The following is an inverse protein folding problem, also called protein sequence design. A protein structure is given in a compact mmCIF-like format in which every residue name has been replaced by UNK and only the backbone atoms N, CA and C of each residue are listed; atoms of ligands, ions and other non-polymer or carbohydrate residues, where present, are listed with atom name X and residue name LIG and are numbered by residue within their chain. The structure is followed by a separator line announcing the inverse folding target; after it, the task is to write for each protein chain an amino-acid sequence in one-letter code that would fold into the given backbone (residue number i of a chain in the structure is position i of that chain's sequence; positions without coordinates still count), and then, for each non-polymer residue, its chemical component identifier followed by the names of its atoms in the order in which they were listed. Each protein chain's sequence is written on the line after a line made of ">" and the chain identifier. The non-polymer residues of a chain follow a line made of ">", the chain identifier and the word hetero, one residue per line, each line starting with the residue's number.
data_IF_001980990766
#
_entry.id   IF_001980990766
#
_cell.length_a   1.000
_cell.length_b   1.000
_cell.length_c   1.000
_cell.angle_alpha   90.00
_cell.angle_beta   90.00
_cell.angle_gamma   90.00
#
_symmetry.space_group_name_H-M   'P 1'
#
loop_
_entity.id
_entity.type
_entity.pdbx_description
1 polymer ?
#
# COMPACT_ATOMS: atom_id res chain seq x y z
N UNK A 1 39.81 -31.99 35.01
CA UNK A 1 40.55 -30.68 33.56
C UNK A 1 39.10 -30.43 32.88
N UNK A 2 37.82 -31.01 32.53
CA UNK A 2 36.68 -31.65 32.19
C UNK A 2 36.05 -30.41 31.80
N UNK A 3 36.03 -29.20 32.10
CA UNK A 3 34.84 -28.26 32.99
C UNK A 3 35.66 -26.61 31.92
N UNK A 4 36.64 -26.86 31.55
CA UNK A 4 36.78 -25.62 30.76
C UNK A 4 36.91 -25.45 28.90
N UNK A 5 36.94 -26.77 28.90
CA UNK A 5 36.59 -26.83 27.26
C UNK A 5 35.57 -26.05 26.46
N UNK A 6 35.18 -25.50 25.81
CA UNK A 6 33.86 -24.87 25.50
C UNK A 6 32.95 -23.85 25.51
N UNK A 7 34.01 -23.35 26.54
CA UNK A 7 32.89 -21.70 26.68
C UNK A 7 32.00 -20.89 25.35
N UNK A 8 33.07 -21.18 24.68
CA UNK A 8 33.16 -20.59 23.22
C UNK A 8 31.86 -21.21 22.62
N UNK A 9 31.72 -22.46 22.36
CA UNK A 9 30.78 -23.07 21.45
C UNK A 9 29.26 -22.84 22.52
N UNK A 10 29.36 -23.06 23.71
CA UNK A 10 28.18 -23.20 24.26
C UNK A 10 27.89 -21.32 24.29
N UNK A 11 28.30 -20.53 24.22
CA UNK A 11 27.87 -19.31 24.50
C UNK A 11 27.43 -19.19 23.02
N UNK A 12 27.63 -19.53 21.66
CA UNK A 12 27.24 -19.59 20.26
C UNK A 12 26.41 -20.34 20.42
N UNK A 13 26.24 -21.47 20.79
CA UNK A 13 25.13 -22.55 20.69
C UNK A 13 23.78 -21.90 21.46
N UNK A 14 24.32 -20.68 22.69
CA UNK A 14 22.95 -19.92 23.71
C UNK A 14 22.56 -18.96 22.69
N UNK A 15 23.60 -18.77 22.09
CA UNK A 15 23.18 -17.40 21.00
C UNK A 15 22.34 -17.51 20.15
N UNK A 16 22.45 -18.91 19.53
CA UNK A 16 21.62 -19.53 18.58
C UNK A 16 20.48 -19.86 18.35
N UNK A 17 20.19 -20.26 20.00
CA UNK A 17 19.26 -21.23 20.20
C UNK A 17 18.07 -20.33 20.43
N UNK A 18 18.34 -19.10 21.68
CA UNK A 18 17.44 -18.43 22.21
C UNK A 18 16.58 -17.23 21.22
N UNK A 19 15.34 -17.73 20.94
CA UNK A 19 14.73 -16.76 20.03
C UNK A 19 14.62 -15.75 20.25
N UNK A 20 15.57 -15.07 21.36
CA UNK A 20 15.34 -13.75 22.11
C UNK A 20 17.14 -13.45 22.20
N UNK A 21 17.40 -13.24 20.82
CA UNK A 21 18.32 -12.66 20.99
C UNK A 21 18.64 -10.83 21.69
N UNK A 22 19.32 -11.36 22.69
CA UNK A 22 18.98 -9.77 23.39
C UNK A 22 19.84 -8.60 22.70
N UNK A 23 20.41 -8.41 21.46
CA UNK A 23 20.24 -8.30 20.54
C UNK A 23 19.71 -8.09 19.60
N UNK A 24 18.29 -7.62 19.88
CA UNK A 24 17.66 -7.44 18.72
C UNK A 24 18.58 -7.10 17.18
N UNK A 25 18.14 -8.47 16.51
CA UNK A 25 19.14 -7.48 14.88
C UNK A 25 18.47 -5.42 14.63
N UNK A 26 18.93 -5.31 14.99
CA UNK A 26 18.71 -3.93 14.67
C UNK A 26 18.80 -3.42 13.66
N UNK A 27 18.28 -4.13 12.40
CA UNK A 27 17.92 -4.18 11.36
C UNK A 27 16.42 -2.88 11.82
N UNK A 28 16.93 -1.66 11.46
CA UNK A 28 15.36 -0.66 11.76
C UNK A 28 14.50 -0.96 11.20
N UNK A 29 13.43 -1.98 10.97
CA UNK A 29 12.07 -2.24 10.54
C UNK A 29 11.79 -0.76 10.12
N UNK A 30 11.01 -0.63 8.69
CA UNK A 30 10.04 0.81 8.95
C UNK A 30 8.45 0.49 9.80
N UNK A 31 8.83 -0.08 10.30
CA UNK A 31 7.79 -0.67 11.36
C UNK A 31 7.22 -0.06 13.09
N UNK A 32 8.80 0.15 13.03
CA UNK A 32 9.28 0.41 14.51
C UNK A 32 9.85 1.96 14.21
N UNK A 33 8.53 2.64 14.83
CA UNK A 33 8.59 4.44 15.09
C UNK A 33 10.12 4.65 15.58
N UNK A 34 10.95 4.88 15.28
CA UNK A 34 12.18 5.92 15.68
C UNK A 34 12.28 7.15 15.88
N UNK A 35 12.44 7.53 17.61
CA UNK A 35 12.44 9.08 18.02
C UNK A 35 14.36 9.19 18.45
N UNK A 36 14.49 9.27 17.21
CA UNK A 36 15.77 9.71 16.58
C UNK A 36 16.17 11.05 15.73
N UNK A 37 16.60 11.88 16.67
CA UNK A 37 16.79 13.26 15.90
C UNK A 37 17.99 13.10 14.78
N UNK A 38 17.30 13.81 13.83
CA UNK A 38 18.29 14.01 12.45
C UNK A 38 19.59 14.80 13.62
N UNK A 39 20.71 14.10 12.69
CA UNK A 39 22.40 14.43 12.75
C UNK A 39 22.24 15.88 11.70
N UNK A 40 23.02 16.62 12.13
CA UNK A 40 22.59 18.50 11.46
C UNK A 40 23.33 18.06 10.29
N UNK A 41 24.45 17.45 9.79
CA UNK A 41 24.82 16.92 8.55
C UNK A 41 23.50 16.52 7.44
N UNK A 42 22.43 16.12 7.67
CA UNK A 42 21.46 15.88 6.68
C UNK A 42 20.12 16.49 6.66
N UNK A 43 20.42 17.66 7.46
CA UNK A 43 18.97 18.74 7.24
C UNK A 43 18.91 19.21 5.89
N UNK A 44 19.82 19.48 5.56
CA UNK A 44 20.31 20.27 3.71
C UNK A 44 19.19 19.28 2.62
N UNK A 45 19.77 18.16 3.33
CA UNK A 45 19.36 16.92 2.50
C UNK A 45 18.01 16.66 2.74
N UNK A 46 17.47 16.84 3.85
CA UNK A 46 16.24 16.41 4.03
C UNK A 46 15.07 17.50 3.48
N UNK A 47 15.81 18.74 3.36
CA UNK A 47 15.39 20.13 3.04
C UNK A 47 14.41 20.04 1.39
N UNK A 48 16.14 19.37 0.90
CA UNK A 48 16.00 19.54 -0.73
C UNK A 48 14.81 18.45 -1.01
N UNK A 49 14.91 17.44 -0.31
CA UNK A 49 14.10 16.37 -0.46
C UNK A 49 12.82 16.52 -0.49
N UNK A 50 12.10 17.24 0.86
CA UNK A 50 10.58 18.07 1.26
C UNK A 50 10.19 19.00 -0.55
N UNK A 51 11.45 19.80 -0.61
CA UNK A 51 11.27 20.66 -1.99
C UNK A 51 10.58 19.64 -2.89
N UNK A 52 11.42 18.78 -3.10
CA UNK A 52 10.96 17.95 -4.32
C UNK A 52 9.42 17.04 -4.13
N UNK A 53 9.24 17.08 -2.95
CA UNK A 53 7.48 16.29 -2.90
C UNK A 53 6.55 17.42 -3.07
N UNK A 54 7.36 18.32 -1.95
CA UNK A 54 6.06 19.54 -2.26
C UNK A 54 5.64 19.91 -3.56
N UNK A 55 6.46 19.66 -4.52
CA UNK A 55 5.91 20.39 -6.13
C UNK A 55 5.52 19.39 -6.78
N UNK A 56 5.85 18.00 -6.63
CA UNK A 56 5.12 16.94 -7.36
C UNK A 56 4.12 16.26 -6.64
N UNK A 57 3.59 16.62 -5.95
CA UNK A 57 2.35 15.75 -5.45
C UNK A 57 2.45 14.14 -5.31
N UNK A 58 1.83 13.52 -5.89
CA UNK A 58 2.16 11.88 -5.72
C UNK A 58 3.69 11.32 -6.11
N UNK A 59 4.26 11.23 -5.19
CA UNK A 59 5.63 10.82 -5.57
C UNK A 59 5.92 9.33 -4.83
N UNK A 60 6.89 8.71 -5.83
CA UNK A 60 7.59 7.30 -5.68
C UNK A 60 9.12 7.79 -4.99
N UNK A 61 9.34 7.80 -4.05
CA UNK A 61 10.69 8.31 -3.37
C UNK A 61 11.88 6.62 -3.19
N UNK A 62 12.60 6.34 -4.18
CA UNK A 62 13.31 5.30 -3.73
C UNK A 62 14.47 5.72 -3.01
N UNK A 63 14.81 5.09 -2.01
CA UNK A 63 15.58 5.30 -0.86
C UNK A 63 16.58 4.25 -1.39
N UNK A 64 18.01 4.75 -1.92
CA UNK A 64 18.97 4.41 -2.48
C UNK A 64 20.05 4.73 -1.08
N UNK A 65 21.12 3.82 -0.24
CA UNK A 65 22.23 3.61 0.19
C UNK A 65 22.52 2.31 0.94
N UNK A 66 23.91 2.11 1.18
CA UNK A 66 24.22 1.11 1.57
C UNK A 66 23.43 0.35 2.95
N UNK A 67 23.87 -0.50 3.57
CA UNK A 67 23.12 -1.33 4.50
C UNK A 67 24.12 -0.45 5.84
N UNK A 68 23.09 0.28 6.76
CA UNK A 68 23.49 0.96 7.88
C UNK A 68 23.81 2.42 7.46
N UNK A 69 23.06 3.10 6.58
CA UNK A 69 23.41 4.40 6.27
C UNK A 69 22.63 5.54 6.64
N UNK A 70 21.77 4.61 7.33
CA UNK A 70 20.58 5.50 7.94
C UNK A 70 19.33 5.48 7.33
N UNK A 71 18.95 4.57 6.48
CA UNK A 71 17.81 4.84 5.42
C UNK A 71 16.41 4.81 5.89
N UNK A 72 16.40 3.65 7.06
CA UNK A 72 15.26 3.54 7.85
C UNK A 72 14.80 5.31 8.82
N UNK A 73 15.53 5.66 9.27
CA UNK A 73 15.79 6.88 9.77
C UNK A 73 15.70 8.03 9.02
N UNK A 74 16.28 7.81 7.70
CA UNK A 74 15.69 9.11 6.75
C UNK A 74 14.42 9.05 6.95
N UNK A 75 14.12 7.88 6.30
CA UNK A 75 12.46 7.53 6.12
C UNK A 75 11.13 8.04 7.34
N UNK A 76 11.91 7.59 8.72
CA UNK A 76 11.38 8.23 9.72
C UNK A 76 10.96 10.12 10.01
N UNK A 77 11.87 10.26 9.96
CA UNK A 77 12.74 11.98 9.61
C UNK A 77 11.48 12.43 8.46
N UNK A 78 11.42 11.86 7.69
CA UNK A 78 10.51 12.17 6.53
C UNK A 78 9.17 12.26 6.45
N UNK A 79 8.79 10.93 7.43
CA UNK A 79 7.42 10.26 7.47
C UNK A 79 6.77 11.82 8.51
N UNK A 80 7.36 11.82 10.24
CA UNK A 80 7.38 12.73 10.42
C UNK A 80 7.18 14.53 10.20
N UNK A 81 8.10 14.79 9.28
CA UNK A 81 7.74 16.01 8.64
C UNK A 81 6.58 16.04 7.91
N UNK A 82 6.44 15.06 6.82
CA UNK A 82 5.35 14.87 6.03
C UNK A 82 3.81 14.55 6.58
N UNK A 83 3.87 14.42 7.87
CA UNK A 83 2.36 14.07 8.12
C UNK A 83 1.17 14.37 7.45
N UNK A 84 1.48 15.17 6.51
CA UNK A 84 -0.23 15.81 5.84
C UNK A 84 -0.12 14.96 4.35
N UNK A 85 0.79 14.21 4.42
CA UNK A 85 0.70 12.98 2.99
C UNK A 85 0.53 11.54 3.80
N UNK A 86 0.04 11.16 2.86
CA UNK A 86 0.06 9.57 2.87
C UNK A 86 1.52 8.94 2.61
N UNK A 87 1.93 8.18 3.98
CA UNK A 87 3.66 7.80 3.78
C UNK A 87 3.39 6.26 3.50
N UNK A 88 3.71 5.70 2.50
CA UNK A 88 3.62 4.04 2.59
C UNK A 88 5.18 3.55 2.06
N UNK A 89 6.13 2.83 3.06
CA UNK A 89 7.36 2.32 3.33
C UNK A 89 7.13 1.02 2.75
N UNK A 90 7.91 0.97 1.72
CA UNK A 90 7.89 -0.44 1.12
C UNK A 90 9.09 -1.43 0.97
N UNK A 91 9.71 -2.19 1.77
CA UNK A 91 10.89 -2.88 1.35
C UNK A 91 10.64 -4.23 0.05
N UNK A 92 11.59 -4.19 -0.82
CA UNK A 92 11.71 -4.72 -2.15
C UNK A 92 12.31 -6.32 -1.52
N UNK A 93 13.04 -6.64 -0.13
CA UNK A 93 13.09 -7.90 -0.10
C UNK A 93 11.60 -8.67 0.21
N UNK A 94 10.66 -8.08 0.25
CA UNK A 94 9.60 -8.96 0.34
C UNK A 94 8.49 -9.24 -1.12
N UNK A 95 9.24 -7.81 -1.67
CA UNK A 95 8.21 -7.49 -2.68
C UNK A 95 8.09 -7.91 -4.36
N UNK A 96 9.21 -8.70 -4.53
CA UNK A 96 9.82 -8.94 -5.83
C UNK A 96 8.49 -10.06 -7.07
N UNK A 97 7.96 -11.01 -6.23
CA UNK A 97 7.04 -11.65 -6.78
C UNK A 97 5.66 -11.02 -5.99
N UNK A 98 4.74 -10.65 -7.17
CA UNK A 98 3.39 -9.94 -6.63
C UNK A 98 3.42 -8.52 -6.51
N UNK A 99 4.32 -7.86 -6.86
CA UNK A 99 4.85 -6.13 -6.59
C UNK A 99 3.58 -5.61 -6.30
N UNK A 100 2.90 -5.29 -7.38
CA UNK A 100 1.56 -4.44 -7.17
C UNK A 100 0.10 -4.95 -6.24
N UNK A 101 -0.02 -6.33 -5.88
CA UNK A 101 -0.69 -6.50 -4.56
C UNK A 101 -0.03 -6.47 -3.63
N UNK A 102 1.09 -6.50 -3.25
CA UNK A 102 2.17 -6.62 -1.82
C UNK A 102 2.36 -4.88 -1.89
N UNK A 103 2.48 -4.42 -2.95
CA UNK A 103 2.33 -3.03 -2.50
C UNK A 103 0.95 -2.23 -2.22
N UNK A 104 -0.10 -3.01 -3.02
CA UNK A 104 -1.10 -2.41 -2.78
C UNK A 104 -1.90 -2.97 -0.96
N UNK A 105 -1.09 -3.83 -0.72
CA UNK A 105 -1.53 -4.43 0.85
C UNK A 105 -1.17 -3.63 1.84
N UNK A 106 0.23 -3.30 1.66
CA UNK A 106 1.38 -2.53 2.10
C UNK A 106 0.28 -0.89 2.52
N UNK A 107 0.14 -0.43 1.07
CA UNK A 107 -0.67 0.66 0.93
C UNK A 107 -2.16 0.74 2.07
N UNK A 108 -2.54 -0.57 1.80
CA UNK A 108 -4.35 -0.30 2.36
C UNK A 108 -3.76 -0.61 3.94
N UNK A 109 -2.58 -1.26 4.51
CA UNK A 109 -2.32 -1.06 6.02
C UNK A 109 -1.87 0.21 6.34
N UNK A 110 -1.46 0.89 5.49
CA UNK A 110 -0.52 2.38 6.21
C UNK A 110 -1.64 3.46 5.64
N UNK A 111 -2.47 3.35 5.46
CA UNK A 111 -3.53 4.01 5.43
C UNK A 111 -4.47 3.77 6.80
N UNK A 112 -3.94 3.08 7.45
CA UNK A 112 -4.49 2.45 8.35
C UNK A 112 -5.85 2.06 7.96
N UNK A 113 -5.94 0.59 7.66
CA UNK A 113 -7.07 0.37 7.10
C UNK A 113 -6.97 -1.46 7.84
N UNK A 114 -7.43 -1.28 9.10
CA UNK A 114 -6.76 -2.57 9.58
C UNK A 114 -7.91 -2.87 10.49
N UNK A 115 -8.03 -3.99 11.15
CA UNK A 115 -9.57 -4.11 11.79
C UNK A 115 -9.75 -3.96 12.37
N UNK A 116 -9.42 -3.08 13.43
CA UNK A 116 -9.67 -2.59 15.06
C UNK A 116 -10.42 -1.38 14.74
N UNK A 117 -9.86 -0.06 13.62
CA UNK A 117 -10.47 1.22 13.87
C UNK A 117 -10.71 2.06 12.52
N UNK A 118 -10.43 1.42 11.58
CA UNK A 118 -10.06 2.42 10.18
C UNK A 118 -10.65 1.93 8.80
N UNK A 119 -11.55 1.53 8.44
CA UNK A 119 -12.27 1.67 7.36
C UNK A 119 -12.71 2.69 6.81
N UNK A 120 -12.32 4.07 7.44
CA UNK A 120 -13.20 4.64 6.74
C UNK A 120 -12.55 5.41 5.78
N UNK A 121 -11.29 5.51 5.66
CA UNK A 121 -10.84 6.21 4.12
C UNK A 121 -11.76 5.70 3.00
N UNK A 122 -11.13 4.23 3.32
CA UNK A 122 -11.63 3.59 1.90
C UNK A 122 -13.39 3.50 1.73
N UNK A 123 -14.05 3.21 2.71
CA UNK A 123 -15.54 3.63 2.70
C UNK A 123 -16.03 5.01 2.01
N UNK A 124 -15.20 6.10 2.81
CA UNK A 124 -15.49 7.37 2.35
C UNK A 124 -14.79 7.82 0.91
N UNK A 125 -13.87 7.21 0.37
CA UNK A 125 -13.25 6.89 -1.08
C UNK A 125 -14.78 6.36 -1.64
N UNK A 126 -14.99 5.28 -1.75
CA UNK A 126 -15.79 4.45 -2.28
C UNK A 126 -16.85 4.97 -2.77
N UNK A 127 -17.84 5.51 -1.36
CA UNK A 127 -18.71 6.47 -1.17
C UNK A 127 -18.55 7.54 -2.31
N UNK A 128 -17.65 8.60 -2.12
CA UNK A 128 -17.45 10.27 -2.64
C UNK A 128 -17.43 9.64 -4.36
N UNK A 129 -16.96 8.16 -4.54
CA UNK A 129 -17.24 7.44 -6.16
C UNK A 129 -18.54 7.41 -6.40
N UNK A 130 -19.00 6.99 -5.89
CA UNK A 130 -20.30 6.54 -6.37
C UNK A 130 -20.56 7.89 -6.28
N UNK A 131 -21.51 8.55 -5.41
CA UNK A 131 -21.84 9.73 -5.31
C UNK A 131 -21.41 10.73 -6.75
N UNK A 132 -20.22 10.70 -7.16
CA UNK A 132 -19.47 11.30 -8.65
C UNK A 132 -20.25 10.38 -9.47
N UNK A 133 -20.57 9.65 -9.60
CA UNK A 133 -21.06 8.45 -10.66
C UNK A 133 -22.81 8.62 -10.68
N UNK A 134 -23.09 9.21 -9.69
CA UNK A 134 -25.04 9.27 -9.51
C UNK A 134 -25.06 8.62 -9.19
N UNK A 135 -25.01 7.99 -7.64
CA UNK A 135 -25.78 7.36 -6.74
C UNK A 135 -26.59 8.40 -6.04
N UNK A 136 -26.46 9.80 -5.90
CA UNK A 136 -26.98 10.59 -5.35
C UNK A 136 -28.14 11.18 -6.26
N UNK A 137 -28.40 11.06 -7.27
CA UNK A 137 -29.46 11.95 -8.63
C UNK A 137 -30.67 11.89 -8.09
N UNK A 138 -30.93 13.38 -7.65
CA UNK A 138 -32.56 13.28 -7.59
C UNK A 138 -32.91 14.06 -8.52
N UNK A 139 -33.84 13.46 -8.84
CA UNK A 139 -35.27 14.30 -9.89
C UNK A 139 -36.47 14.49 -9.50
N UNK A 140 -36.65 15.81 -9.87
CA UNK A 140 -37.63 16.38 -8.86
C UNK A 140 -37.45 16.34 -7.06
N UNK A 141 -36.56 16.63 -6.78
CA UNK A 141 -36.82 16.48 -5.74
C UNK A 141 -37.06 14.87 -4.33
N UNK A 142 -36.99 13.95 -5.22
CA UNK A 142 -37.30 12.77 -4.70
C UNK A 142 -36.02 11.77 -5.32
N UNK A 143 -35.29 10.99 -3.98
CA UNK A 143 -34.50 10.01 -4.48
C UNK A 143 -34.55 8.95 -5.26
N UNK A 144 -34.06 8.69 -6.60
CA UNK A 144 -34.47 7.60 -7.35
C UNK A 144 -34.03 6.65 -7.13
N UNK A 145 -34.76 5.24 -7.27
CA UNK A 145 -33.85 4.11 -6.71
C UNK A 145 -32.78 3.98 -7.46
N UNK A 146 -31.70 3.47 -6.76
CA UNK A 146 -30.34 3.84 -7.27
C UNK A 146 -30.46 2.25 -8.52
N UNK A 147 -29.99 2.45 -9.32
CA UNK A 147 -29.69 1.69 -10.78
C UNK A 147 -28.30 1.62 -10.88
N UNK A 148 -27.35 0.50 -9.73
CA UNK A 148 -26.63 -0.03 -10.01
C UNK A 148 -25.79 -0.26 -11.26
N UNK A 149 -26.43 -0.69 -12.08
CA UNK A 149 -25.86 -0.42 -14.01
C UNK A 149 -25.63 0.43 -14.37
N UNK A 150 -26.96 1.71 -14.41
CA UNK A 150 -26.73 3.20 -14.59
C UNK A 150 -25.30 3.12 -14.52
N UNK A 151 -24.93 3.78 -12.73
CA UNK A 151 -24.06 4.32 -12.55
C UNK A 151 -22.66 3.50 -12.83
N UNK A 152 -22.29 2.06 -12.87
CA UNK A 152 -21.44 1.44 -13.49
C UNK A 152 -21.30 1.73 -14.99
N UNK A 153 -21.96 2.23 -15.38
CA UNK A 153 -21.75 2.39 -16.80
C UNK A 153 -21.21 3.95 -16.81
N UNK A 154 -21.49 4.94 -16.37
CA UNK A 154 -21.44 6.14 -16.47
C UNK A 154 -19.82 5.95 -15.95
N UNK A 155 -19.13 5.37 -14.50
CA UNK A 155 -18.25 5.27 -14.14
C UNK A 155 -17.02 4.65 -14.98
N UNK A 156 -17.44 3.37 -15.73
CA UNK A 156 -16.83 3.23 -17.08
C UNK A 156 -16.71 3.94 -18.16
N UNK A 157 -17.83 4.90 -19.01
CA UNK A 157 -17.41 6.15 -19.36
C UNK A 157 -16.31 6.62 -18.96
N UNK A 158 -16.49 7.29 -17.50
CA UNK A 158 -15.79 8.44 -17.04
C UNK A 158 -14.29 8.19 -17.12
N UNK A 159 -14.19 6.87 -16.71
CA UNK A 159 -12.80 6.13 -16.38
C UNK A 159 -12.22 5.15 -17.63
N UNK A 160 -13.01 5.45 -18.52
CA UNK A 160 -12.13 4.29 -19.74
C UNK A 160 -11.04 5.17 -20.33
N UNK A 161 -10.99 6.32 -20.62
CA UNK A 161 -9.98 6.85 -21.15
C UNK A 161 -8.57 6.82 -19.94
N UNK A 162 -8.60 6.79 -18.72
CA UNK A 162 -7.71 6.89 -17.89
C UNK A 162 -7.05 5.11 -17.03
N UNK A 163 -8.00 4.59 -17.84
CA UNK A 163 -7.07 3.26 -17.33
C UNK A 163 -6.89 2.12 -18.89
N UNK A 164 -5.97 1.55 -19.47
CA UNK A 164 -5.61 0.45 -20.51
C UNK A 164 -6.50 -0.54 -19.83
N UNK A 165 -6.37 -1.24 -18.82
CA UNK A 165 -6.89 -2.58 -18.61
C UNK A 165 -8.77 -2.33 -17.99
N UNK A 166 -9.26 -2.64 -19.03
CA UNK A 166 -10.45 -2.95 -19.12
C UNK A 166 -11.28 -3.61 -18.15
N UNK A 167 -10.80 -4.73 -18.22
CA UNK A 167 -11.00 -6.10 -17.43
C UNK A 167 -11.06 -5.54 -15.68
N UNK A 168 -9.92 -5.33 -15.51
CA UNK A 168 -9.45 -5.04 -14.53
C UNK A 168 -9.93 -3.92 -13.47
N UNK A 169 -10.50 -3.01 -14.68
CA UNK A 169 -11.52 -1.39 -14.49
C UNK A 169 -12.88 -1.93 -13.84
N UNK A 170 -13.57 -2.88 -14.62
CA UNK A 170 -14.96 -3.40 -14.60
C UNK A 170 -15.06 -4.26 -13.67
N UNK A 171 -14.06 -5.28 -12.70
CA UNK A 171 -13.70 -5.62 -11.39
C UNK A 171 -13.58 -4.50 -10.40
N UNK A 172 -12.62 -3.76 -10.90
CA UNK A 172 -12.85 -2.60 -9.67
C UNK A 172 -14.12 -1.49 -9.41
N UNK A 173 -14.46 -1.53 -10.53
CA UNK A 173 -16.25 -0.01 -10.39
C UNK A 173 -17.31 -1.40 -10.16
N UNK A 174 -17.33 -3.04 -10.18
CA UNK A 174 -17.99 -3.41 -9.16
C UNK A 174 -17.88 -3.83 -8.26
N UNK A 175 -16.53 -3.92 -7.17
CA UNK A 175 -16.51 -3.86 -6.46
C UNK A 175 -17.12 -2.68 -5.36
N UNK A 176 -16.24 -1.54 -6.16
CA UNK A 176 -16.83 -0.60 -5.68
C UNK A 176 -18.34 -0.02 -5.46
N UNK A 177 -18.83 -0.58 -6.48
CA UNK A 177 -20.42 0.39 -6.25
C UNK A 177 -21.21 -1.22 -5.28
N UNK A 178 -20.63 -2.34 -5.67
CA UNK A 178 -21.32 -3.33 -4.67
C UNK A 178 -21.16 -3.23 -3.44
N UNK A 179 -20.00 -2.32 -3.07
CA UNK A 179 -19.65 -2.30 -1.36
C UNK A 179 -20.70 -1.43 -1.05
N UNK A 180 -21.22 -0.10 -1.64
CA UNK A 180 -21.79 1.04 -1.54
C UNK A 180 -22.98 0.56 -2.14
N UNK A 181 -23.79 0.27 -2.76
CA UNK A 181 -24.86 0.23 -2.95
C UNK A 181 -26.16 -1.33 -3.12
N UNK A 182 -24.99 -2.23 -2.69
CA UNK A 182 -25.61 -3.75 -2.75
C UNK A 182 -25.61 -4.24 -0.76
N UNK A 183 -26.30 -3.95 -0.63
CA UNK A 183 -26.39 -4.72 1.33
C UNK A 183 -26.04 -5.78 0.89
N UNK A 184 -26.52 -7.02 0.17
CA UNK A 184 -26.61 -7.97 0.36
C UNK A 184 -25.04 -8.65 0.07
N UNK A 185 -24.20 -8.40 -0.92
CA UNK A 185 -22.83 -8.38 -1.21
C UNK A 185 -21.84 -7.70 -0.82
N UNK A 186 -22.27 -6.28 -0.11
CA UNK A 186 -21.55 -5.60 0.83
C UNK A 186 -19.81 -5.88 1.21
N UNK A 187 -20.18 -7.26 2.22
CA UNK A 187 -19.11 -7.47 3.03
C UNK A 187 -17.94 -8.04 2.53
N UNK A 188 -18.28 -9.29 1.36
CA UNK A 188 -17.71 -9.41 0.42
C UNK A 188 -16.95 -8.80 -0.41
N UNK A 189 -17.21 -7.39 -1.18
CA UNK A 189 -16.93 -6.69 -1.72
C UNK A 189 -16.14 -5.79 -0.97
N UNK A 190 -16.16 -5.62 0.18
CA UNK A 190 -15.15 -4.61 1.31
C UNK A 190 -13.96 -6.54 1.59
N UNK A 191 -13.94 -7.00 1.40
CA UNK A 191 -12.89 -8.34 1.85
C UNK A 191 -12.22 -7.92 0.73
N UNK A 192 -12.70 -7.91 -0.78
CA UNK A 192 -12.08 -7.77 -2.14
C UNK A 192 -11.33 -6.32 -2.02
N UNK A 193 -12.11 -4.68 -1.50
CA UNK A 193 -11.47 -4.15 -1.65
C UNK A 193 -10.36 -4.04 -0.68
N UNK A 194 -10.00 -4.83 0.06
CA UNK A 194 -9.06 -4.93 1.67
C UNK A 194 -7.81 -5.37 1.18
N UNK A 195 -8.29 -6.25 -0.44
CA UNK A 195 -7.03 -6.99 -0.68
C UNK A 195 -7.24 -8.71 -0.39
N UNK A 196 -8.21 -8.96 0.62
CA UNK A 196 -8.26 -10.19 0.94
C UNK A 196 -8.92 -11.45 -0.27
N UNK A 197 -7.95 -12.99 -0.33
CA UNK A 197 -7.92 -14.04 -0.83
C UNK A 197 -9.53 -14.23 -1.03
N UNK A 198 -9.59 -14.44 -2.51
CA UNK A 198 -11.22 -14.51 -2.79
C UNK A 198 -11.24 -15.91 -3.31
N UNK A 199 -12.44 -16.93 -2.56
CA UNK A 199 -12.74 -18.07 -3.71
C UNK A 199 -13.41 -17.91 -4.71
N UNK A 200 -13.13 -18.82 -5.81
CA UNK A 200 -13.85 -18.56 -7.26
C UNK A 200 -15.68 -18.29 -7.00
N UNK A 201 -16.11 -18.73 -5.86
CA UNK A 201 -17.47 -18.86 -5.56
C UNK A 201 -17.96 -17.08 -5.53
N UNK A 202 -17.08 -16.89 -4.53
CA UNK A 202 -17.07 -15.32 -4.08
C UNK A 202 -16.92 -14.54 -5.02
N UNK A 203 -15.89 -14.94 -5.89
CA UNK A 203 -15.84 -13.72 -7.32
C UNK A 203 -17.07 -13.96 -7.91
N UNK A 204 -17.32 -14.81 -8.50
CA UNK A 204 -18.79 -15.72 -9.21
C UNK A 204 -20.42 -14.65 -8.03
N UNK A 205 -20.20 -14.74 -7.30
CA UNK A 205 -21.34 -13.95 -6.66
C UNK A 205 -21.17 -12.12 -7.11
N UNK A 206 -20.55 -11.74 -6.87
CA UNK A 206 -19.38 -10.64 -7.00
C UNK A 206 -19.46 -10.00 -7.99
N UNK A 207 -19.72 -11.01 -9.33
CA UNK A 207 -19.77 -10.64 -10.81
C UNK A 207 -18.68 -9.88 -10.85
N UNK A 208 -17.33 -10.38 -10.28
CA UNK A 208 -16.09 -10.05 -10.03
C UNK A 208 -15.53 -11.12 -11.55
N UNK A 209 -14.33 -11.04 -12.37
CA UNK A 209 -13.50 -12.06 -12.78
C UNK A 209 -12.30 -12.31 -11.83
N UNK A 210 -11.22 -11.23 -11.27
CA UNK A 210 -10.26 -11.71 -10.67
C UNK A 210 -10.17 -10.70 -9.20
N UNK A 211 -9.52 -11.69 -8.20
CA UNK A 211 -9.04 -10.71 -7.02
C UNK A 211 -7.92 -10.01 -7.31
N UNK A 212 -7.53 -9.39 -6.22
CA UNK A 212 -6.09 -8.31 -6.25
C UNK A 212 -4.61 -9.30 -6.35
N UNK A 213 -4.80 -10.51 -6.47
CA UNK A 213 -3.62 -11.13 -6.81
C UNK A 213 -2.97 -11.17 -8.29
N UNK A 214 -4.49 -10.78 -9.15
CA UNK A 214 -4.06 -10.43 -10.36
C UNK A 214 -3.28 -9.48 -10.57
N UNK A 215 -2.34 -9.20 -11.46
CA UNK A 215 -1.39 -8.19 -11.18
C UNK A 215 -1.75 -6.57 -11.93
N UNK A 216 -2.88 -6.84 -13.22
CA UNK A 216 -3.77 -5.66 -13.71
C UNK A 216 -4.57 -5.20 -12.66
N UNK A 217 -5.41 -6.28 -11.61
CA UNK A 217 -6.37 -5.42 -10.88
C UNK A 217 -5.77 -5.07 -9.40
N UNK A 218 -4.87 -5.50 -9.00
CA UNK A 218 -4.24 -4.83 -8.42
C UNK A 218 -3.30 -3.41 -8.68
N UNK A 219 -2.93 -3.47 -9.83
CA UNK A 219 -2.83 -2.16 -10.35
C UNK A 219 -3.71 -1.02 -10.62
N UNK A 220 -4.51 -1.25 -11.38
CA UNK A 220 -5.38 -0.51 -11.32
C UNK A 220 -6.42 0.64 -9.87
N UNK A 221 -6.37 -1.27 -8.73
CA UNK A 221 -7.12 -0.36 -7.77
C UNK A 221 -5.76 0.60 -6.87
N UNK A 222 -4.80 0.14 -6.48
CA UNK A 222 -3.65 1.27 -6.54
C UNK A 222 -3.48 2.27 -7.26
N UNK A 223 -3.78 2.53 -8.46
CA UNK A 223 -4.34 3.70 -9.20
C UNK A 223 -5.23 4.63 -8.86
N UNK A 224 -6.16 3.78 -8.62
CA UNK A 224 -7.31 4.42 -8.62
C UNK A 224 -7.69 4.85 -6.82
N UNK A 225 -6.85 4.06 -5.99
CA UNK A 225 -6.88 4.98 -4.67
C UNK A 225 -5.73 5.99 -4.44
N UNK A 226 -4.63 6.02 -5.09
CA UNK A 226 -3.67 7.25 -4.94
C UNK A 226 -3.83 8.32 -6.28
N UNK A 227 -4.88 8.24 -6.92
CA UNK A 227 -5.44 9.43 -8.13
C UNK A 227 -6.45 9.92 -7.06
N UNK A 228 -7.23 9.20 -6.35
CA UNK A 228 -8.74 9.74 -5.52
C UNK A 228 -8.67 10.18 -3.82
N UNK A 229 -7.29 9.58 -3.65
CA UNK A 229 -7.07 10.02 -2.00
C UNK A 229 -7.37 11.74 -1.67
N UNK A 230 -7.74 11.53 -0.63
CA UNK A 230 -7.74 13.26 -0.24
C UNK A 230 -5.89 14.26 -0.01
N UNK A 231 -5.69 13.24 0.81
CA UNK A 231 -4.01 13.55 0.61
C UNK A 231 -3.10 12.69 -0.30
N UNK A 232 -1.93 13.74 -0.58
CA UNK A 232 -1.16 13.25 -1.69
C UNK A 232 -0.21 11.75 -1.20
N UNK A 233 -0.33 10.86 -2.08
CA UNK A 233 0.90 9.89 -1.23
C UNK A 233 2.33 9.63 -2.11
N UNK A 234 2.79 9.53 -0.67
CA UNK A 234 4.60 9.11 -1.00
C UNK A 234 4.64 7.61 -0.25
N UNK A 235 5.73 7.30 -1.73
CA UNK A 235 5.97 5.10 -2.00
C UNK A 235 7.15 5.55 -1.31
N UNK A 236 7.23 5.27 -0.49
CA UNK A 236 9.04 5.01 -0.17
C UNK A 236 9.57 3.35 -0.46
N UNK A 237 10.47 3.15 -1.48
CA UNK A 237 10.69 1.90 -1.67
C UNK A 237 12.04 2.08 -1.23
N UNK A 238 12.27 0.30 -0.55
CA UNK A 238 14.18 0.42 -0.14
C UNK A 238 14.30 -0.91 -0.89
N UNK A 239 15.57 -0.88 -0.82
CA UNK A 239 16.12 -1.92 -1.41
C UNK A 239 16.25 -1.72 -2.79
N UNK A 240 15.46 -0.99 -3.59
CA UNK A 240 16.00 -0.08 -4.80
C UNK A 240 17.25 -0.84 -6.06
N UNK A 241 18.18 -0.75 -5.15
CA UNK A 241 19.58 -1.04 -5.71
C UNK A 241 19.60 -2.34 -6.04
N UNK A 242 19.07 -3.47 -5.21
CA UNK A 242 19.04 -4.64 -5.70
C UNK A 242 18.18 -4.56 -6.65
N UNK A 243 16.83 -4.47 -7.29
CA UNK A 243 16.59 -4.01 -8.28
C UNK A 243 17.34 -4.01 -9.59
N UNK A 244 17.85 -2.33 -9.37
CA UNK A 244 19.00 -2.05 -10.46
C UNK A 244 20.36 -3.24 -11.04
N UNK A 245 20.48 -3.60 -9.88
CA UNK A 245 21.88 -4.65 -10.17
C UNK A 245 20.87 -6.09 -10.64
N UNK A 246 19.69 -6.38 -10.63
CA UNK A 246 19.01 -8.00 -10.95
C UNK A 246 18.33 -7.26 -12.75
N UNK A 247 18.33 -5.89 -12.90
CA UNK A 247 17.83 -5.60 -13.98
C UNK A 247 18.76 -5.30 -15.10
N UNK A 248 20.18 -5.10 -14.60
CA UNK A 248 21.51 -4.77 -15.15
C UNK A 248 22.48 -5.40 -14.68
N UNK A 249 22.82 -6.94 -15.11
CA UNK A 249 23.65 -7.45 -14.29
C UNK A 249 24.77 -7.14 -15.03
N UNK A 250 25.92 -6.15 -14.15
CA UNK A 250 27.27 -6.28 -14.66
C UNK A 250 27.32 -7.54 -15.03
N UNK A 251 27.92 -7.90 -16.43
CA UNK A 251 28.79 -9.04 -16.54
C UNK A 251 30.11 -8.58 -16.26
N UNK A 252 30.27 -9.87 -15.06
CA UNK A 252 31.57 -9.75 -14.86
C UNK A 252 32.38 -11.81 -15.67
#
# INVERSE_FOLDING_TARGET
>A
MLLFENKKQKLLNILKFIELNPFDRFVSTGEINEDLGLVPSRQQFLESVIEVIEGNGNVILPIIGEVGQGKTHLYWALKHTLHNYNTVYISLETVYKKFYYNTYSEFIENLGIGPENSVEPLRYLTKRLCDEWGAQERKHGFFQIVNIDKIRKTALENWSNKFEKKEALMDAITAITTHQLDPFNKVDAERWLLGELMADRELSRLKLKNDLRKRDNAFVMLKILIENLRKESILFIDDFERIISIMNPIDD
#
